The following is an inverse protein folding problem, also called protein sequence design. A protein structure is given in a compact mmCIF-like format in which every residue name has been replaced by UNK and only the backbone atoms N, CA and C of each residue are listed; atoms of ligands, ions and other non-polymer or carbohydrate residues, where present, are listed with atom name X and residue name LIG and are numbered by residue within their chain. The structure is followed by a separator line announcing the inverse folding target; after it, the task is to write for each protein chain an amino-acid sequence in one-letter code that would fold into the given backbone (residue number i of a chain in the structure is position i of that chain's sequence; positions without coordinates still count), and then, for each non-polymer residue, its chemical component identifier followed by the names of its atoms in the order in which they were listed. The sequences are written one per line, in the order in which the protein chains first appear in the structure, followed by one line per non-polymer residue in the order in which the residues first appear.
data_IF_439500201090
#
_entry.id   IF_439500201090
#
_cell.length_a   1.000
_cell.length_b   1.000
_cell.length_c   1.000
_cell.angle_alpha   90.00
_cell.angle_beta   90.00
_cell.angle_gamma   90.00
#
_symmetry.space_group_name_H-M   'P 1'
#
loop_
_entity.id
_entity.type
_entity.pdbx_description
1 polymer ?
#
# COMPACT_ATOMS: atom_id res chain seq x y z
N UNK A 1 22.39 -6.17 2.17
CA UNK A 1 22.52 -6.53 3.81
C UNK A 1 23.21 -5.36 4.31
N UNK A 2 23.37 -3.92 4.31
CA UNK A 2 23.46 -2.73 4.58
C UNK A 2 22.33 -2.29 5.25
N UNK A 3 20.90 -2.45 4.73
CA UNK A 3 19.60 -2.17 5.56
C UNK A 3 19.14 -3.50 6.53
N UNK A 4 19.48 -4.74 6.33
CA UNK A 4 19.53 -5.58 7.71
C UNK A 4 20.29 -5.22 8.92
N UNK A 5 21.69 -4.80 8.40
CA UNK A 5 22.81 -4.19 9.68
C UNK A 5 21.85 -2.96 10.50
N UNK A 6 21.26 -1.78 9.38
CA UNK A 6 20.80 -0.83 10.40
C UNK A 6 19.32 -1.29 11.31
N UNK A 7 18.84 -2.46 10.80
CA UNK A 7 17.89 -2.98 11.13
C UNK A 7 18.12 -3.15 12.44
N UNK A 8 19.16 -4.10 12.86
CA UNK A 8 20.05 -5.19 14.10
C UNK A 8 20.12 -3.69 15.03
N UNK A 9 20.57 -2.74 14.29
CA UNK A 9 21.10 -1.57 15.09
C UNK A 9 20.45 -0.79 15.27
N UNK A 10 18.94 -1.20 15.62
CA UNK A 10 18.07 0.24 15.33
C UNK A 10 17.93 1.37 14.67
N UNK A 11 19.08 1.78 13.69
CA UNK A 11 19.21 3.12 13.12
C UNK A 11 17.91 3.17 12.09
N UNK A 12 17.75 4.57 11.78
CA UNK A 12 16.73 4.97 11.42
C UNK A 12 16.70 4.62 9.81
N UNK A 13 18.06 4.90 9.59
CA UNK A 13 19.17 4.82 8.01
C UNK A 13 18.55 3.52 7.29
N UNK A 14 17.60 2.19 8.14
CA UNK A 14 16.83 1.16 7.57
C UNK A 14 16.02 1.75 6.65
N UNK A 15 15.07 2.98 7.06
CA UNK A 15 13.73 3.15 6.15
C UNK A 15 14.17 3.45 4.84
N UNK A 16 15.61 4.87 4.69
CA UNK A 16 15.53 5.65 3.67
C UNK A 16 16.36 4.07 2.69
N UNK A 17 16.94 3.31 3.05
CA UNK A 17 17.47 2.02 2.01
C UNK A 17 16.31 1.64 1.77
N UNK A 18 15.40 0.97 2.36
CA UNK A 18 14.48 0.52 2.33
C UNK A 18 13.68 1.21 1.00
N UNK A 19 13.24 2.64 1.11
CA UNK A 19 12.85 3.29 0.09
C UNK A 19 13.55 3.28 -1.12
N UNK A 20 15.02 3.68 -0.99
CA UNK A 20 15.61 3.26 -1.95
C UNK A 20 15.59 2.07 -2.98
N UNK A 21 15.64 0.56 -2.25
CA UNK A 21 15.25 -0.07 -2.96
C UNK A 21 14.28 -0.82 -3.49
N UNK A 22 13.02 0.25 -3.34
CA UNK A 22 11.59 -0.24 -3.70
C UNK A 22 11.84 1.38 -4.65
N UNK A 23 12.22 2.18 -4.87
CA UNK A 23 11.88 3.34 -5.72
C UNK A 23 13.06 2.39 -6.88
N UNK A 24 14.14 2.21 -6.67
CA UNK A 24 14.67 1.10 -7.71
C UNK A 24 14.03 0.43 -8.83
N UNK A 25 13.30 -0.43 -8.45
CA UNK A 25 12.11 -1.35 -9.35
C UNK A 25 11.69 -0.36 -9.45
N UNK A 26 10.67 0.47 -8.50
CA UNK A 26 9.19 0.96 -9.52
C UNK A 26 9.56 1.80 -10.48
N UNK A 27 11.12 2.86 -10.38
CA UNK A 27 11.41 3.66 -11.64
C UNK A 27 11.45 2.40 -12.60
N UNK A 28 12.06 1.21 -13.01
CA UNK A 28 12.20 0.81 -13.87
C UNK A 28 10.73 0.54 -14.52
N UNK A 29 9.56 0.57 -13.67
CA UNK A 29 8.18 0.47 -14.40
C UNK A 29 7.41 1.69 -14.42
N UNK A 30 8.36 2.89 -14.32
CA UNK A 30 7.61 3.96 -14.93
C UNK A 30 7.37 3.72 -16.48
N UNK A 31 6.36 4.66 -17.00
CA UNK A 31 6.29 5.20 -18.20
C UNK A 31 6.90 6.31 -18.69
N UNK A 32 8.01 6.06 -19.38
CA UNK A 32 9.20 7.42 -19.68
C UNK A 32 8.28 8.48 -20.43
N UNK A 33 8.86 9.19 -19.81
CA UNK A 33 8.58 10.88 -20.58
C UNK A 33 9.72 10.83 -21.31
N UNK A 34 8.68 10.92 -22.74
CA UNK A 34 9.63 11.00 -23.91
C UNK A 34 9.72 12.13 -24.60
N UNK A 35 9.28 13.62 -24.16
CA UNK A 35 9.31 14.65 -24.67
C UNK A 35 9.51 15.59 -23.56
N UNK A 36 10.24 16.72 -23.88
CA UNK A 36 10.14 18.07 -23.39
C UNK A 36 9.16 19.03 -24.17
N UNK A 37 8.83 20.12 -22.70
CA UNK A 37 7.90 21.15 -23.13
C UNK A 37 8.63 22.27 -23.13
N UNK A 38 8.73 22.99 -24.26
CA UNK A 38 9.22 24.57 -24.07
C UNK A 38 8.08 25.43 -24.77
N UNK A 39 8.15 26.87 -23.84
CA UNK A 39 7.43 27.99 -24.20
C UNK A 39 8.34 29.02 -24.76
N UNK A 40 7.98 29.40 -25.84
CA UNK A 40 8.62 30.66 -26.42
C UNK A 40 7.91 31.87 -27.42
N UNK A 41 7.91 32.93 -26.90
CA UNK A 41 7.41 33.85 -27.62
C UNK A 41 7.72 33.97 -29.07
N UNK A 42 6.25 34.52 -29.28
CA UNK A 42 6.49 35.09 -30.89
C UNK A 42 7.50 35.90 -31.23
N UNK A 43 7.68 35.67 -32.75
CA UNK A 43 8.55 36.42 -33.47
C UNK A 43 9.99 35.51 -33.94
N UNK A 44 11.19 36.44 -34.32
CA UNK A 44 12.56 35.60 -34.55
C UNK A 44 13.02 34.40 -33.64
N UNK A 45 12.41 34.40 -32.67
CA UNK A 45 13.02 33.09 -31.41
C UNK A 45 12.00 32.31 -31.72
N UNK A 46 10.73 32.17 -32.04
CA UNK A 46 10.15 30.96 -32.24
C UNK A 46 10.86 31.08 -33.93
N UNK A 47 11.07 31.55 -34.18
CA UNK A 47 11.99 31.05 -36.06
C UNK A 47 13.39 30.27 -36.14
N UNK A 48 13.68 30.98 -35.65
CA UNK A 48 15.11 30.23 -35.05
C UNK A 48 15.25 29.14 -34.18
N UNK A 49 14.00 28.77 -32.87
CA UNK A 49 13.70 27.77 -32.47
C UNK A 49 13.22 26.58 -33.36
N UNK A 50 12.02 26.83 -34.05
CA UNK A 50 11.97 26.04 -35.31
C UNK A 50 12.99 25.11 -36.03
N UNK A 51 13.39 26.11 -36.78
CA UNK A 51 15.09 25.73 -37.49
C UNK A 51 15.73 24.83 -36.69
N UNK A 52 16.40 25.10 -35.40
CA UNK A 52 17.31 24.66 -35.15
C UNK A 52 16.67 23.23 -34.16
N UNK A 53 15.29 23.01 -34.18
CA UNK A 53 14.84 22.16 -33.60
C UNK A 53 13.97 20.99 -34.46
N UNK A 54 13.94 21.58 -35.41
CA UNK A 54 12.89 21.02 -36.29
C UNK A 54 12.60 19.28 -36.41
N UNK A 55 13.50 18.54 -36.74
CA UNK A 55 13.81 17.22 -36.55
C UNK A 55 13.09 16.29 -34.89
N UNK A 56 13.12 17.40 -33.97
CA UNK A 56 12.81 16.62 -32.45
C UNK A 56 11.19 17.74 -32.45
N UNK A 57 11.00 18.58 -33.19
CA UNK A 57 9.47 18.71 -32.85
C UNK A 57 8.67 17.71 -32.88
N UNK A 58 7.49 17.74 -31.76
CA UNK A 58 6.82 16.41 -31.88
C UNK A 58 5.37 16.99 -32.02
N UNK A 59 4.93 18.68 -32.05
CA UNK A 59 4.07 19.31 -31.39
C UNK A 59 4.06 20.54 -31.58
N UNK A 60 2.91 21.74 -31.77
CA UNK A 60 3.86 22.77 -31.54
C UNK A 60 2.09 23.27 -30.95
N UNK A 61 1.93 24.36 -30.21
CA UNK A 61 0.35 24.97 -29.99
C UNK A 61 0.57 26.61 -29.55
N UNK A 62 -0.37 27.49 -30.48
CA UNK A 62 -0.45 28.69 -29.36
C UNK A 62 -1.13 28.55 -28.61
N UNK A 63 -0.57 29.53 -28.00
CA UNK A 63 -1.04 29.51 -26.57
C UNK A 63 -2.05 30.86 -26.23
N UNK A 64 -1.50 32.16 -26.55
CA UNK A 64 -1.97 33.36 -26.88
C UNK A 64 -1.51 33.85 -27.93
N UNK A 65 -1.39 35.28 -28.22
CA UNK A 65 -0.89 36.27 -29.59
C UNK A 65 0.36 36.31 -29.23
N UNK A 66 1.09 35.58 -27.75
CA UNK A 66 2.70 36.33 -28.21
C UNK A 66 3.38 35.12 -27.34
N UNK A 67 2.89 33.45 -27.31
CA UNK A 67 3.65 32.53 -26.95
C UNK A 67 3.15 31.39 -27.58
N UNK A 68 3.98 30.67 -27.46
CA UNK A 68 3.83 29.07 -28.34
C UNK A 68 4.43 28.37 -27.47
N UNK A 69 3.46 27.10 -27.44
CA UNK A 69 4.49 25.92 -26.52
C UNK A 69 4.90 24.92 -27.74
N UNK A 70 5.53 24.03 -27.25
CA UNK A 70 6.19 23.24 -28.19
C UNK A 70 6.65 21.87 -27.58
N UNK A 71 6.55 20.62 -28.22
CA UNK A 71 6.78 19.30 -27.41
C UNK A 71 7.69 18.54 -28.30
N UNK A 72 9.15 18.64 -27.88
CA UNK A 72 10.33 18.08 -28.33
C UNK A 72 10.34 16.58 -27.70
N UNK A 73 10.75 15.74 -28.70
CA UNK A 73 10.94 14.60 -28.15
C UNK A 73 12.48 15.12 -27.58
N UNK A 74 12.56 13.77 -26.61
CA UNK A 74 14.11 13.42 -26.09
C UNK A 74 15.01 12.45 -26.61
N UNK A 75 15.68 12.17 -26.73
CA UNK A 75 16.99 11.02 -27.41
C UNK A 75 16.84 10.49 -26.00
N UNK A 76 16.61 8.90 -26.91
CA UNK A 76 16.51 7.59 -26.00
C UNK A 76 16.86 7.39 -24.64
N UNK A 77 18.47 7.70 -24.62
CA UNK A 77 19.46 7.25 -23.95
C UNK A 77 18.90 8.79 -22.30
N UNK A 78 18.31 9.35 -23.08
CA UNK A 78 17.41 9.98 -21.74
C UNK A 78 16.42 10.28 -21.08
N UNK A 79 15.72 9.00 -21.87
CA UNK A 79 14.18 8.72 -21.26
C UNK A 79 14.02 7.19 -21.27
N UNK A 80 15.63 6.14 -21.18
CA UNK A 80 15.07 5.09 -21.16
C UNK A 80 14.84 4.30 -19.73
N UNK A 81 13.85 3.67 -19.61
CA UNK A 81 13.58 2.51 -18.92
C UNK A 81 13.56 1.44 -19.39
N UNK A 82 14.25 0.20 -18.31
CA UNK A 82 14.35 -0.93 -17.90
C UNK A 82 12.77 -1.55 -17.71
N UNK A 83 11.87 -1.34 -18.28
CA UNK A 83 10.74 -2.04 -18.34
C UNK A 83 10.88 -3.81 -18.14
N UNK A 84 11.42 -4.42 -18.72
CA UNK A 84 11.73 -6.00 -18.58
C UNK A 84 12.21 -6.04 -17.26
N UNK A 85 12.81 -5.39 -16.56
CA UNK A 85 13.34 -6.02 -15.05
C UNK A 85 11.97 -5.70 -14.23
N UNK A 86 11.32 -4.70 -14.51
CA UNK A 86 9.99 -4.46 -13.56
C UNK A 86 9.36 -5.74 -13.81
N UNK A 87 8.99 -6.11 -15.45
CA UNK A 87 8.31 -7.17 -15.50
C UNK A 87 8.38 -8.61 -15.21
N UNK A 88 9.75 -8.89 -15.19
CA UNK A 88 10.45 -9.67 -14.41
C UNK A 88 10.33 -9.99 -12.85
N UNK A 89 10.76 -8.69 -12.11
CA UNK A 89 9.98 -9.12 -10.57
C UNK A 89 9.09 -9.14 -10.74
N UNK A 90 7.92 -8.84 -11.19
CA UNK A 90 6.71 -8.93 -10.89
C UNK A 90 6.27 -10.40 -11.16
N UNK A 91 6.81 -10.83 -12.78
CA UNK A 91 6.29 -12.55 -12.71
C UNK A 91 6.86 -13.41 -11.62
N UNK A 92 8.27 -13.01 -11.16
CA UNK A 92 8.20 -13.77 -9.94
C UNK A 92 7.48 -13.97 -8.88
N UNK A 93 7.01 -12.58 -8.62
CA UNK A 93 6.53 -12.71 -7.46
C UNK A 93 5.26 -13.26 -7.36
N UNK A 94 4.61 -13.07 -8.59
CA UNK A 94 2.84 -13.53 -8.91
C UNK A 94 3.59 -15.23 -8.93
N UNK A 95 4.38 -15.59 -9.64
CA UNK A 95 4.76 -17.16 -9.66
C UNK A 95 4.73 -17.87 -7.55
N UNK A 96 5.26 -16.75 -7.01
CA UNK A 96 6.02 -17.05 -5.53
C UNK A 96 4.15 -17.38 -5.02
N UNK A 97 3.37 -16.46 -4.94
CA UNK A 97 2.32 -16.35 -4.42
C UNK A 97 1.35 -17.42 -5.27
N UNK A 98 1.38 -17.61 -6.44
CA UNK A 98 0.50 -18.92 -7.13
C UNK A 98 0.84 -20.01 -6.53
N UNK A 99 2.39 -20.42 -6.40
CA UNK A 99 2.49 -21.80 -5.86
C UNK A 99 1.92 -21.92 -4.64
N UNK A 100 1.50 -21.09 -3.83
CA UNK A 100 1.63 -20.65 -2.43
C UNK A 100 -0.33 -21.03 -2.18
N UNK A 101 -0.42 -20.41 -3.25
CA UNK A 101 -2.32 -20.39 -3.29
C UNK A 101 -2.62 -21.57 -3.81
N UNK A 102 -2.28 -22.15 -4.85
CA UNK A 102 -2.61 -23.39 -5.77
C UNK A 102 -2.11 -24.29 -4.77
N UNK A 103 -1.22 -24.26 -3.75
CA UNK A 103 -0.73 -25.47 -2.70
C UNK A 103 -2.43 -25.38 -1.65
N UNK A 104 -2.48 -23.69 -1.20
CA UNK A 104 -3.42 -24.02 -0.21
C UNK A 104 -4.92 -24.38 -1.23
N UNK A 105 -5.49 -24.35 -2.09
CA UNK A 105 -6.50 -24.84 -2.52
C UNK A 105 -5.90 -26.67 -2.85
N UNK A 106 -5.29 -26.84 -3.29
CA UNK A 106 -5.17 -28.53 -3.45
C UNK A 106 -5.19 -29.41 -1.96
N UNK A 107 -4.88 -28.56 -0.43
CA UNK A 107 -5.12 -29.43 0.26
C UNK A 107 -6.68 -28.70 1.22
N UNK A 108 -7.60 -28.47 0.72
CA UNK A 108 -8.84 -27.80 0.68
C UNK A 108 -8.61 -26.57 1.90
N UNK A 109 -7.94 -25.72 1.91
CA UNK A 109 -7.87 -24.46 2.87
C UNK A 109 -8.79 -23.66 2.01
N UNK A 110 -8.88 -22.43 2.76
CA UNK A 110 -9.96 -21.35 2.43
C UNK A 110 -9.10 -20.48 2.33
N UNK A 111 -9.05 -19.36 0.97
CA UNK A 111 -8.29 -17.75 0.90
C UNK A 111 -9.56 -17.10 1.23
N UNK A 112 -9.29 -16.74 1.94
CA UNK A 112 -10.32 -15.08 2.86
C UNK A 112 -9.85 -13.90 2.05
N UNK A 113 -8.82 -13.86 1.51
CA UNK A 113 -8.03 -12.32 1.24
C UNK A 113 -6.68 -12.39 0.70
N UNK A 114 -6.94 -11.60 -0.27
CA UNK A 114 -4.71 -11.65 -0.66
C UNK A 114 -4.80 -10.25 -1.11
N UNK A 115 -3.63 -9.90 -1.04
CA UNK A 115 -3.31 -8.41 -0.76
C UNK A 115 -1.37 -8.05 -1.79
N UNK A 116 -1.25 -8.27 -3.07
CA UNK A 116 0.01 -8.28 -3.48
C UNK A 116 0.90 -9.17 -3.38
N UNK A 117 1.10 -9.89 -2.13
CA UNK A 117 2.29 -10.51 -1.55
C UNK A 117 1.70 -11.11 -0.40
N UNK A 118 0.45 -10.62 0.04
CA UNK A 118 0.32 -11.54 1.51
C UNK A 118 -1.22 -12.23 0.75
N UNK A 119 -1.41 -13.19 1.97
CA UNK A 119 -2.24 -14.05 2.00
C UNK A 119 -3.27 -14.25 3.29
N UNK A 120 -4.56 -14.10 3.66
CA UNK A 120 -5.29 -14.96 4.28
C UNK A 120 -5.57 -15.92 4.55
N UNK A 121 -5.36 -16.87 4.89
CA UNK A 121 -6.08 -18.47 5.01
C UNK A 121 -6.13 -18.94 6.34
N UNK A 122 -6.89 -19.97 6.69
CA UNK A 122 -7.64 -20.24 7.36
C UNK A 122 -6.27 -20.80 8.74
N UNK A 123 -6.38 -20.55 9.83
CA UNK A 123 -5.15 -20.51 11.14
C UNK A 123 -4.45 -22.14 11.36
N UNK A 124 -5.71 -23.11 11.31
CA UNK A 124 -5.26 -24.68 11.06
C UNK A 124 -4.36 -25.40 10.16
N UNK A 125 -4.15 -24.55 8.51
CA UNK A 125 -3.52 -25.37 7.74
C UNK A 125 -1.86 -24.14 8.15
N UNK A 126 -1.78 -23.64 8.85
CA UNK A 126 -0.46 -22.44 9.07
C UNK A 126 0.00 -23.11 10.43
N UNK A 127 -0.53 -23.69 11.46
CA UNK A 127 -0.03 -23.64 12.73
C UNK A 127 0.99 -24.55 12.61
N UNK A 128 2.34 -23.65 13.44
CA UNK A 128 3.40 -25.20 13.30
C UNK A 128 4.83 -24.71 12.04
N UNK A 129 3.86 -23.20 11.79
CA UNK A 129 4.90 -22.98 10.57
C UNK A 129 5.35 -23.47 9.58
N UNK A 130 6.48 -24.18 9.44
CA UNK A 130 6.86 -25.02 8.27
C UNK A 130 6.42 -27.07 8.30
N UNK A 131 5.81 -27.31 9.58
CA UNK A 131 5.52 -28.77 10.39
C UNK A 131 4.03 -28.10 9.95
N UNK A 132 3.34 -27.28 9.59
CA UNK A 132 1.77 -26.71 9.20
C UNK A 132 1.68 -27.93 7.97
N UNK A 133 -0.34 -27.97 7.59
CA UNK A 133 -0.44 -28.70 6.49
C UNK A 133 0.31 -28.30 5.31
N UNK A 134 -0.01 -26.93 5.79
CA UNK A 134 0.08 -26.25 4.15
C UNK A 134 1.92 -26.25 3.75
N UNK A 135 2.79 -25.48 5.29
CA UNK A 135 4.15 -26.08 4.79
C UNK A 135 4.59 -27.55 4.25
N UNK A 136 4.10 -28.20 5.20
CA UNK A 136 3.96 -29.91 4.33
C UNK A 136 4.24 -30.20 3.65
N UNK A 137 2.89 -29.68 2.46
CA UNK A 137 2.40 -29.64 1.16
C UNK A 137 3.58 -28.78 0.44
N UNK A 138 3.91 -28.30 0.78
CA UNK A 138 4.60 -26.98 -0.06
C UNK A 138 5.89 -27.33 -0.01
N UNK A 139 6.19 -27.86 0.59
CA UNK A 139 7.88 -28.84 0.44
C UNK A 139 8.01 -29.75 -0.38
N UNK A 140 6.79 -30.44 0.14
CA UNK A 140 6.86 -31.86 -0.45
C UNK A 140 6.64 -31.56 -2.36
N UNK A 141 6.20 -30.46 -2.83
CA UNK A 141 5.51 -29.78 -4.04
C UNK A 141 6.91 -29.20 -4.75
N UNK A 142 7.76 -28.17 -3.78
CA UNK A 142 8.72 -27.52 -4.15
C UNK A 142 9.91 -27.50 -3.56
N UNK A 143 9.68 -28.34 -3.20
CA UNK A 143 11.53 -29.05 -2.46
C UNK A 143 11.78 -27.60 -1.53
N UNK A 144 11.41 -26.60 -0.95
CA UNK A 144 11.61 -25.43 -0.63
C UNK A 144 10.98 -24.88 0.72
N UNK A 145 11.45 -25.05 2.17
CA UNK A 145 10.66 -24.48 2.96
C UNK A 145 9.68 -23.39 2.71
N UNK A 146 8.36 -23.01 3.11
CA UNK A 146 7.22 -22.03 2.98
C UNK A 146 7.65 -20.63 3.85
N UNK A 147 8.00 -21.29 5.06
CA UNK A 147 8.05 -20.25 6.38
C UNK A 147 9.46 -20.27 6.88
N UNK A 148 9.34 -18.26 6.62
CA UNK A 148 10.92 -17.98 7.28
C UNK A 148 11.22 -16.36 6.81
N UNK A 149 12.66 -16.06 6.70
CA UNK A 149 13.03 -14.97 6.83
C UNK A 149 13.99 -14.71 5.34
N UNK A 150 14.24 -15.70 4.43
CA UNK A 150 14.77 -15.76 2.83
C UNK A 150 13.92 -14.56 2.18
N UNK A 151 13.96 -14.42 1.47
CA UNK A 151 13.65 -14.39 0.11
C UNK A 151 12.24 -15.18 -0.82
N UNK A 152 11.35 -14.83 -1.12
CA UNK A 152 10.57 -15.81 -1.19
C UNK A 152 9.70 -17.04 -0.15
N UNK A 153 9.96 -16.75 0.83
CA UNK A 153 9.62 -17.51 1.84
C UNK A 153 8.43 -16.09 2.74
N UNK A 154 7.28 -16.74 3.19
CA UNK A 154 6.58 -15.99 4.41
C UNK A 154 6.66 -16.41 5.45
N UNK A 155 6.09 -15.36 6.29
CA UNK A 155 6.20 -15.28 7.42
C UNK A 155 4.71 -14.46 8.01
N UNK A 156 4.16 -14.37 9.76
CA UNK A 156 3.21 -13.97 9.85
C UNK A 156 3.54 -12.39 10.07
N UNK A 157 2.89 -11.50 9.76
CA UNK A 157 2.88 -10.04 9.93
C UNK A 157 1.86 -9.62 11.19
N UNK A 158 1.57 -10.29 11.72
CA UNK A 158 0.29 -10.27 12.76
C UNK A 158 1.27 -9.77 14.28
N UNK A 159 1.42 -8.30 14.30
CA UNK A 159 1.94 -7.74 15.45
C UNK A 159 1.23 -7.13 16.57
N UNK A 160 1.27 -6.83 17.80
CA UNK A 160 0.48 -6.30 18.95
C UNK A 160 0.80 -4.95 19.05
N UNK A 161 2.28 -4.61 18.69
CA UNK A 161 2.77 -3.56 18.55
C UNK A 161 2.55 -2.35 17.55
N UNK A 162 1.84 -2.94 16.23
CA UNK A 162 1.43 -2.73 15.32
C UNK A 162 -0.45 -2.15 15.06
N UNK A 163 -0.86 -3.05 15.80
CA UNK A 163 -1.88 -2.89 16.00
C UNK A 163 -2.57 -1.75 17.12
N UNK A 164 -4.11 -2.31 17.09
CA UNK A 164 -4.94 -1.47 18.41
C UNK A 164 -5.66 -2.07 18.97
N UNK A 165 -5.80 -1.32 20.66
CA UNK A 165 -6.61 -2.04 21.27
C UNK A 165 -7.89 -1.27 22.11
N UNK A 166 -8.89 -1.85 22.31
CA UNK A 166 -10.09 -0.96 22.40
C UNK A 166 -9.80 -0.88 24.62
N UNK A 167 -9.26 0.27 24.86
CA UNK A 167 -9.18 0.78 26.78
C UNK A 167 -10.11 1.82 27.13
N UNK A 168 -10.86 1.47 28.10
CA UNK A 168 -11.59 1.87 28.29
C UNK A 168 -12.63 3.05 27.30
N UNK A 169 -12.97 1.85 26.81
CA UNK A 169 -13.84 2.41 24.86
C UNK A 169 -13.42 3.41 24.07
N UNK A 170 -12.03 3.61 24.25
CA UNK A 170 -11.01 4.73 23.25
C UNK A 170 -10.39 3.68 22.56
N UNK A 171 -10.47 3.61 21.34
CA UNK A 171 -9.30 3.05 20.51
C UNK A 171 -8.21 3.91 20.54
N UNK A 172 -7.07 2.54 20.72
CA UNK A 172 -5.64 3.36 20.64
C UNK A 172 -4.68 2.38 20.44
N UNK A 173 -3.27 3.02 19.70
CA UNK A 173 -2.36 2.03 19.79
C UNK A 173 -2.23 0.54 20.77
N UNK A 174 -1.91 -0.26 20.51
CA UNK A 174 -2.08 -1.28 21.61
C UNK A 174 -0.09 -0.90 22.15
N UNK A 175 -0.71 -1.25 23.44
CA UNK A 175 0.59 -1.37 24.35
C UNK A 175 0.86 -2.55 25.20
N UNK A 176 0.56 -3.35 24.51
CA UNK A 176 0.27 -4.57 25.03
C UNK A 176 1.51 -5.36 24.53
N UNK A 177 2.35 -6.15 25.33
CA UNK A 177 3.30 -7.16 24.61
C UNK A 177 2.54 -8.27 24.59
N UNK A 178 2.72 -8.87 23.41
CA UNK A 178 2.52 -10.30 22.87
C UNK A 178 3.14 -11.54 23.62
N UNK A 179 2.54 -12.44 24.33
CA UNK A 179 3.08 -13.33 24.59
C UNK A 179 2.42 -14.84 23.21
N UNK A 180 4.06 -15.77 23.35
CA UNK A 180 3.46 -16.74 22.26
C UNK A 180 2.98 -16.01 20.97
N UNK A 181 2.62 -17.45 20.38
CA UNK A 181 2.15 -17.11 18.63
C UNK A 181 0.48 -16.57 18.96
N UNK A 182 0.88 -15.67 17.63
CA UNK A 182 -0.37 -14.61 17.27
C UNK A 182 -1.19 -14.65 15.95
N UNK A 183 -2.62 -15.28 16.34
CA UNK A 183 -3.68 -15.65 15.26
C UNK A 183 -4.47 -14.58 15.26
N UNK A 184 -5.08 -14.68 14.48
CA UNK A 184 -6.20 -14.41 13.93
C UNK A 184 -7.64 -14.94 14.43
N UNK A 185 -8.49 -14.36 15.85
CA UNK A 185 -9.34 -15.42 15.33
C UNK A 185 -10.91 -14.96 14.86
N UNK A 186 -10.90 -13.80 14.16
CA UNK A 186 -12.16 -13.40 13.70
C UNK A 186 -11.83 -12.41 12.64
N UNK A 187 -11.81 -12.45 11.49
CA UNK A 187 -11.46 -11.03 10.60
C UNK A 187 -12.84 -10.54 9.86
N UNK A 188 -12.94 -8.99 9.41
CA UNK A 188 -14.13 -9.01 8.25
C UNK A 188 -13.07 -8.18 7.20
N UNK A 189 -13.50 -8.90 6.31
CA UNK A 189 -13.19 -8.27 5.18
C UNK A 189 -13.88 -6.95 4.06
N UNK A 190 -14.03 -5.90 3.71
CA UNK A 190 -14.84 -5.02 3.42
C UNK A 190 -14.24 -4.84 1.72
N UNK A 191 -13.15 -5.15 1.33
CA UNK A 191 -12.86 -4.82 0.20
C UNK A 191 -11.05 -4.67 0.74
N UNK A 192 -10.56 -4.03 -1.45
CA UNK A 192 -9.05 -4.41 -1.36
C UNK A 192 -8.74 -2.98 -0.21
N UNK A 193 -7.61 -3.64 0.53
CA UNK A 193 -6.64 -3.08 1.99
C UNK A 193 -7.90 -2.21 2.67
N UNK A 194 -9.10 -3.14 2.62
CA UNK A 194 -9.46 -2.22 4.09
C UNK A 194 -10.61 -3.78 4.51
N UNK A 195 -9.83 -3.70 5.86
CA UNK A 195 -10.18 -5.10 6.30
C UNK A 195 -10.02 -5.14 8.19
N UNK A 196 -10.47 -5.68 8.85
CA UNK A 196 -9.65 -6.06 10.12
C UNK A 196 -9.73 -7.32 10.67
N UNK A 197 -8.58 -7.56 11.93
CA UNK A 197 -8.16 -8.73 12.16
C UNK A 197 -8.29 -8.51 13.84
N UNK A 198 -9.28 -9.34 14.41
CA UNK A 198 -9.18 -9.69 15.50
C UNK A 198 -8.27 -10.34 16.10
N UNK A 199 -7.17 -10.10 16.33
CA UNK A 199 -5.72 -11.28 16.98
C UNK A 199 -6.00 -11.26 18.33
N UNK A 200 -5.23 -12.72 18.61
CA UNK A 200 -5.41 -13.19 19.89
C UNK A 200 -3.91 -13.80 19.72
N UNK A 201 -3.15 -13.27 21.12
CA UNK A 201 -2.21 -14.49 21.94
C UNK A 201 -2.49 -15.39 22.71
N UNK A 202 -1.24 -15.85 22.57
CA UNK A 202 -1.13 -17.57 23.65
C UNK A 202 -2.20 -17.18 25.31
N UNK A 203 -1.82 -15.76 25.80
CA UNK A 203 -2.34 -15.96 26.89
C UNK A 203 -4.34 -15.24 26.96
N UNK A 204 -4.64 -15.41 25.50
CA UNK A 204 -6.01 -14.91 25.19
C UNK A 204 -5.99 -13.10 25.07
N UNK A 205 -4.75 -12.54 25.16
CA UNK A 205 -4.59 -10.72 24.88
C UNK A 205 -5.36 -10.78 23.82
N UNK A 206 -6.11 -9.47 23.49
CA UNK A 206 -6.99 -9.02 21.68
C UNK A 206 -6.11 -7.92 21.79
N UNK A 207 -5.90 -7.78 20.14
CA UNK A 207 -5.73 -6.46 19.46
C UNK A 207 -6.54 -6.33 18.25
N UNK A 208 -6.53 -5.47 18.12
CA UNK A 208 -7.30 -4.84 16.37
C UNK A 208 -6.09 -5.06 15.34
N UNK A 209 -5.32 -5.36 14.23
CA UNK A 209 -4.99 -5.10 13.19
C UNK A 209 -5.67 -4.64 12.05
N UNK A 210 -5.98 -3.47 11.78
CA UNK A 210 -6.93 -2.52 11.11
C UNK A 210 -6.05 -2.15 9.69
N UNK A 211 -6.79 -2.48 8.92
CA UNK A 211 -6.46 -1.58 6.92
C UNK A 211 -7.75 -0.65 6.76
N UNK A 212 -8.07 0.84 6.47
CA UNK A 212 -8.93 1.11 6.24
C UNK A 212 -8.06 1.97 4.91
N UNK A 213 -8.02 1.63 3.85
CA UNK A 213 -7.12 2.76 2.55
C UNK A 213 -7.64 4.47 2.76
N UNK A 214 -6.31 4.82 2.99
CA UNK A 214 -7.35 6.56 2.47
C UNK A 214 -7.96 6.83 4.09
N UNK A 215 -7.77 6.70 4.97
CA UNK A 215 -8.32 6.59 6.59
C UNK A 215 -6.89 6.84 7.24
N UNK A 216 -6.30 8.04 7.65
CA UNK A 216 -5.37 8.27 8.60
C UNK A 216 -5.96 7.66 9.82
N UNK A 217 -4.69 6.90 10.81
CA UNK A 217 -5.06 6.43 11.90
C UNK A 217 -5.74 6.96 12.65
N UNK A 218 -4.82 8.07 12.80
CA UNK A 218 -6.03 9.61 14.25
C UNK A 218 -7.33 9.25 13.48
N UNK A 219 -7.83 9.62 12.68
CA UNK A 219 -9.02 9.73 12.23
C UNK A 219 -9.94 8.51 12.57
N UNK A 220 -9.44 7.44 12.01
CA UNK A 220 -10.29 6.03 12.17
C UNK A 220 -10.28 5.88 14.16
N UNK A 221 -9.46 6.04 15.15
CA UNK A 221 -8.97 5.72 16.19
C UNK A 221 -10.05 7.16 17.23
N UNK A 222 -10.08 8.35 16.69
CA UNK A 222 -10.98 9.38 16.93
C UNK A 222 -12.69 8.70 16.72
N UNK A 223 -12.60 8.30 15.38
CA UNK A 223 -14.14 7.86 14.80
C UNK A 223 -14.89 6.62 15.66
N UNK A 224 -14.10 5.90 15.70
CA UNK A 224 -14.07 4.78 16.29
C UNK A 224 -14.70 4.80 17.91
N UNK A 225 -13.71 5.95 18.54
CA UNK A 225 -13.87 5.98 19.80
C UNK A 225 -15.31 6.98 20.18
N UNK A 226 -15.75 7.86 18.99
CA UNK A 226 -16.38 8.80 19.69
C UNK A 226 -17.80 8.04 19.28
N UNK A 227 -17.49 7.40 17.95
CA UNK A 227 -18.84 6.70 17.36
C UNK A 227 -19.72 5.32 18.01
N UNK A 228 -18.20 4.69 18.13
CA UNK A 228 -18.33 3.03 18.52
C UNK A 228 -17.72 2.84 19.74
N UNK A 229 -17.55 3.41 20.53
CA UNK A 229 -17.31 3.32 22.29
C UNK A 229 -15.97 2.12 22.13
N UNK A 230 -14.75 2.96 20.75
CA UNK A 230 -13.60 1.59 20.66
C UNK A 230 -13.61 0.88 20.17
N UNK A 231 -14.91 0.12 19.70
CA UNK A 231 -15.07 -1.10 19.55
C UNK A 231 -14.89 -1.17 17.60
N UNK A 232 -13.50 -1.63 17.33
CA UNK A 232 -13.12 -1.18 16.06
C UNK A 232 -14.24 -3.03 15.36
N UNK A 233 -14.29 -3.75 15.67
CA UNK A 233 -15.45 -4.91 15.61
C UNK A 233 -16.31 -4.49 14.95
N UNK A 234 -17.62 -3.78 15.94
CA UNK A 234 -18.70 -3.26 15.63
C UNK A 234 -18.33 -2.20 14.51
N UNK A 235 -17.33 -1.47 14.38
CA UNK A 235 -17.53 -0.26 13.66
C UNK A 235 -17.11 -1.05 12.22
N UNK A 236 -16.73 -2.11 11.41
CA UNK A 236 -16.24 -2.94 10.76
C UNK A 236 -17.48 -3.48 10.67
N UNK A 237 -17.98 -4.13 10.96
CA UNK A 237 -19.49 -4.74 11.18
C UNK A 237 -20.20 -3.83 10.73
N UNK A 238 -20.67 -2.68 11.16
CA UNK A 238 -21.75 -1.93 10.31
C UNK A 238 -21.35 -0.83 9.55
N UNK A 239 -19.81 -1.06 9.05
CA UNK A 239 -19.33 -1.10 7.29
C UNK A 239 -19.73 -2.29 6.89
N UNK A 240 -19.52 -3.20 6.82
CA UNK A 240 -19.66 -4.53 6.39
C UNK A 240 -21.38 -4.63 5.92
N UNK A 241 -22.63 -4.11 6.98
CA UNK A 241 -23.91 -3.68 6.51
C UNK A 241 -24.34 -2.82 5.68
N UNK A 242 -23.25 -2.21 4.17
CA UNK A 242 -23.29 -1.00 3.39
C UNK A 242 -23.41 0.39 4.39
N UNK A 243 -23.64 0.26 5.61
CA UNK A 243 -23.48 1.78 6.33
C UNK A 243 -22.44 2.99 5.75
N UNK A 244 -22.92 3.91 5.70
CA UNK A 244 -21.24 5.28 5.50
C UNK A 244 -20.97 5.53 6.33
N UNK A 245 -19.84 5.65 6.85
CA UNK A 245 -18.87 6.37 7.74
C UNK A 245 -17.99 7.48 7.07
N UNK A 246 -18.47 8.57 7.60
CA UNK A 246 -17.96 9.88 7.76
C UNK A 246 -16.45 10.01 8.39
N UNK A 247 -15.51 10.03 8.13
CA UNK A 247 -13.90 10.32 8.71
C UNK A 247 -13.72 11.78 8.20
N UNK A 248 -13.18 12.13 9.49
CA UNK A 248 -13.05 13.78 9.50
C UNK A 248 -11.42 13.32 9.32
N UNK A 249 -10.52 14.16 8.55
CA UNK A 249 -8.92 13.37 8.27
C UNK A 249 -7.88 14.79 8.64
N UNK A 250 -9.19 15.76 9.10
CA UNK A 250 -7.86 17.21 9.56
C UNK A 250 -7.57 16.34 11.14
N UNK A 251 -8.29 15.45 11.97
CA UNK A 251 -7.53 14.96 12.97
C UNK A 251 -6.37 14.41 12.82
N UNK A 252 -5.95 13.93 11.29
CA UNK A 252 -5.06 13.30 11.61
C UNK A 252 -3.76 14.49 10.50
N UNK A 253 -3.88 15.14 10.58
CA UNK A 253 -3.30 16.68 10.14
C UNK A 253 -3.46 16.65 8.64
N UNK A 254 -4.66 15.93 7.98
CA UNK A 254 -4.89 16.03 6.32
C UNK A 254 -5.78 17.68 6.35
N UNK A 255 -4.97 18.49 5.11
CA UNK A 255 -6.25 19.48 4.29
C UNK A 255 -6.25 19.18 3.35
N UNK A 256 -7.42 19.85 3.04
CA UNK A 256 -7.99 19.81 1.27
C UNK A 256 -7.65 21.26 0.64
N UNK A 257 -6.82 21.90 0.00
CA UNK A 257 -6.50 23.21 -0.62
C UNK A 257 -7.70 22.98 -1.75
N UNK A 258 -8.52 24.71 -0.98
CA UNK A 258 -9.80 25.19 -2.02
C UNK A 258 -8.92 26.75 -2.58
N UNK A 259 -9.28 26.56 -4.11
CA UNK A 259 -8.94 27.51 -4.62
C UNK A 259 -10.31 28.96 -4.83
N UNK A 260 -10.06 29.90 -4.01
CA UNK A 260 -11.12 31.28 -3.90
C UNK A 260 -11.45 31.69 -5.02
N UNK A 261 -12.38 32.44 -5.06
CA UNK A 261 -12.35 33.40 -6.69
C UNK A 261 -11.80 34.46 -6.87
N UNK A 262 -10.87 34.86 -5.50
CA UNK A 262 -9.74 36.13 -5.84
C UNK A 262 -8.34 35.23 -6.55
N UNK A 263 -8.21 33.96 -6.84
CA UNK A 263 -7.01 33.44 -7.13
C UNK A 263 -6.43 32.89 -6.06
N UNK A 264 -6.33 33.52 -4.64
CA UNK A 264 -6.00 33.13 -3.65
C UNK A 264 -6.07 31.34 -2.80
N UNK A 265 -5.50 30.67 -2.21
CA UNK A 265 -5.65 29.49 -1.56
C UNK A 265 -5.88 29.13 -0.42
N UNK A 266 -7.03 28.87 0.24
CA UNK A 266 -7.30 27.95 1.52
C UNK A 266 -7.21 26.69 1.73
N UNK A 267 -6.79 26.65 3.46
CA UNK A 267 -7.01 24.91 3.62
C UNK A 267 -8.47 24.82 4.14
N UNK A 268 -8.82 23.78 4.04
CA UNK A 268 -10.44 23.39 4.28
C UNK A 268 -10.25 21.99 5.08
N UNK A 269 -10.96 21.64 5.97
CA UNK A 269 -10.96 20.23 6.76
C UNK A 269 -11.30 19.42 5.65
N UNK A 270 -10.78 18.03 5.43
CA UNK A 270 -10.82 16.75 4.78
C UNK A 270 -11.57 16.02 5.27
N UNK A 271 -13.06 16.22 4.61
CA UNK A 271 -14.09 14.89 5.04
C UNK A 271 -13.84 13.59 4.42
N UNK A 272 -14.15 12.56 4.52
CA UNK A 272 -13.45 11.39 3.78
C UNK A 272 -15.41 10.44 4.03
N UNK A 273 -15.70 10.46 3.59
CA UNK A 273 -16.99 9.34 3.29
C UNK A 273 -16.52 8.21 2.81
N UNK A 274 -16.45 7.19 3.67
CA UNK A 274 -16.78 5.69 3.04
C UNK A 274 -17.79 4.99 3.07
N UNK A 275 -18.05 4.02 1.63
CA UNK A 275 -19.44 2.69 2.27
C UNK A 275 -18.97 1.94 1.26
N UNK A 276 -19.41 0.66 1.72
CA UNK A 276 -18.98 -0.45 1.23
C UNK A 276 -20.36 -1.38 0.39
N UNK A 277 -20.24 -1.60 -0.88
CA UNK A 277 -21.88 -2.13 -1.32
C UNK A 277 -21.85 -3.25 -0.26
N UNK A 278 -23.31 -3.23 -0.15
CA UNK A 278 -23.95 -4.58 0.56
C UNK A 278 -23.76 -5.33 -0.06
N UNK A 279 -22.84 -6.77 0.78
CA UNK A 279 -22.37 -8.02 -0.51
C UNK A 279 -24.12 -8.97 -0.40
#
# INVERSE_FOLDING_TARGET
NMRLKYKHEGNPLQLAIKLLMNSCYGICGLKPIDCDVKYIQEGEKKDNFIQTHFNRIKSFTQMNNNEWRFELYKEIDTHYNRQHVACEVLSISKNIMNEVMCTAEDIGATIHYTDTDSMHIDAEYVEGENKSILGLAFKKKYGRELIGKNLGQFHTDFEFASSFSNVNGKLERCKIKSQGDIKAVQSVFLGKKAYLDVLQDSEGNKAYHIRLKSISPKSLMYKCTTEFGGDALKMYNYMYEGNPITFDQSAGGAVMFKVNKNHTMSTVAMQRTVQFGSN
#
